data_IF_612441204265
#
_entry.id   IF_612441204265
#
_cell.length_a   1.000
_cell.length_b   1.000
_cell.length_c   1.000
_cell.angle_alpha   90.00
_cell.angle_beta   90.00
_cell.angle_gamma   90.00
#
_symmetry.space_group_name_H-M   'P 1'
#
loop_
_entity.id
_entity.type
_entity.pdbx_description
1 polymer ?
#
# COMPACT_ATOMS: atom_id res chain seq x y z
N UNK A 1 8.18 -9.42 0.29
CA UNK A 1 7.67 -8.90 -1.03
C UNK A 1 5.99 -9.59 -1.17
N UNK A 2 4.94 -9.12 -1.31
CA UNK A 2 3.77 -9.33 -1.82
C UNK A 2 3.65 -9.56 -3.18
N UNK A 3 3.71 -10.97 -3.79
CA UNK A 3 3.75 -11.37 -5.21
C UNK A 3 2.12 -11.16 -5.74
N UNK A 4 1.54 -11.01 -5.07
CA UNK A 4 -0.10 -11.74 -5.01
C UNK A 4 -0.36 -10.18 -5.30
N UNK A 5 -0.59 -8.66 -4.57
CA UNK A 5 -0.45 -7.84 -4.37
C UNK A 5 0.21 -7.03 -5.84
N UNK A 6 1.25 -7.65 -6.29
CA UNK A 6 2.13 -7.02 -7.58
C UNK A 6 1.41 -7.27 -8.37
N UNK A 7 0.76 -8.50 -8.11
CA UNK A 7 -0.41 -9.26 -9.68
C UNK A 7 -1.70 -8.58 -9.94
N UNK A 8 -2.21 -8.34 -8.78
CA UNK A 8 -3.18 -7.20 -8.69
C UNK A 8 -3.14 -6.52 -9.56
N UNK A 9 -2.45 -5.62 -8.93
CA UNK A 9 -1.09 -3.74 -9.19
C UNK A 9 -0.91 -4.19 -10.85
N UNK A 10 -0.50 -4.95 -11.52
CA UNK A 10 -0.19 -5.25 -12.66
C UNK A 10 -1.50 -5.49 -13.33
N UNK A 11 -2.46 -6.01 -13.34
CA UNK A 11 -3.54 -6.83 -13.53
C UNK A 11 -4.62 -6.12 -13.67
N UNK A 12 -4.53 -5.18 -12.54
CA UNK A 12 -6.19 -4.34 -12.29
C UNK A 12 -6.41 -3.29 -12.02
N UNK A 13 -4.60 -2.40 -11.07
CA UNK A 13 -4.62 -1.11 -10.78
C UNK A 13 -3.44 -0.28 -11.40
N UNK A 14 -2.95 -0.57 -12.82
CA UNK A 14 -1.68 0.09 -13.54
C UNK A 14 -1.38 1.63 -13.10
N UNK A 15 -2.20 2.24 -12.84
CA UNK A 15 -2.52 3.53 -12.01
C UNK A 15 -1.88 3.78 -11.08
N UNK A 16 -1.94 3.26 -10.27
CA UNK A 16 -0.87 2.98 -9.08
C UNK A 16 0.69 2.84 -9.28
N UNK A 17 0.56 2.26 -10.19
CA UNK A 17 2.36 1.85 -10.54
C UNK A 17 2.42 3.05 -11.53
N UNK A 18 1.73 3.28 -12.06
CA UNK A 18 1.78 4.63 -13.45
C UNK A 18 2.30 6.08 -12.24
N UNK A 19 1.09 6.67 -11.26
CA UNK A 19 1.21 7.20 -9.75
C UNK A 19 2.78 6.91 -9.23
N UNK A 20 2.85 6.06 -8.67
CA UNK A 20 4.59 5.92 -8.18
C UNK A 20 5.88 5.99 -8.85
N UNK A 21 5.27 6.12 -10.44
CA UNK A 21 6.79 6.22 -10.89
C UNK A 21 7.15 8.00 -11.07
N UNK A 22 5.75 8.29 -11.57
CA UNK A 22 5.64 10.10 -11.62
C UNK A 22 6.16 10.73 -10.33
N UNK A 23 6.00 10.25 -8.83
CA UNK A 23 6.26 10.90 -7.70
C UNK A 23 7.65 10.67 -7.77
N UNK A 24 8.23 9.73 -8.29
CA UNK A 24 9.88 8.85 -8.09
C UNK A 24 10.57 9.64 -9.36
N UNK A 25 9.90 10.16 -10.17
CA UNK A 25 10.98 11.20 -11.53
C UNK A 25 11.14 9.66 -12.14
N UNK A 26 10.24 8.59 -12.82
CA UNK A 26 10.37 7.54 -13.24
C UNK A 26 9.55 7.21 -14.89
N UNK A 27 10.17 7.13 -15.54
CA UNK A 27 9.72 6.56 -16.44
C UNK A 27 8.55 5.55 -16.42
N UNK A 28 7.04 5.89 -16.46
CA UNK A 28 5.75 5.38 -16.17
C UNK A 28 5.56 3.53 -16.85
N UNK A 29 6.14 3.58 -18.00
CA UNK A 29 6.47 2.36 -19.01
C UNK A 29 7.13 1.71 -18.59
N UNK A 30 8.37 2.47 -18.67
CA UNK A 30 9.89 1.03 -18.00
C UNK A 30 9.40 0.86 -16.52
N UNK A 31 8.39 1.59 -15.24
CA UNK A 31 8.27 0.70 -14.36
C UNK A 31 6.71 -0.12 -14.14
N UNK A 32 6.06 -0.27 -15.16
CA UNK A 32 5.29 -1.00 -15.28
C UNK A 32 5.63 -1.90 -15.90
N UNK A 33 6.99 -2.01 -17.24
CA UNK A 33 7.21 -3.03 -17.74
C UNK A 33 8.20 -3.95 -17.13
N UNK A 34 9.06 -3.18 -15.59
CA UNK A 34 9.69 -4.11 -15.04
C UNK A 34 8.59 -4.71 -13.36
N UNK A 35 7.66 -4.03 -13.36
CA UNK A 35 6.94 -4.99 -12.62
C UNK A 35 6.10 -6.45 -12.92
N UNK A 36 5.93 -6.21 -14.72
CA UNK A 36 5.11 -7.02 -15.02
C UNK A 36 6.40 -8.13 -15.39
N UNK A 37 7.72 -7.74 -15.26
CA UNK A 37 8.74 -8.77 -16.08
C UNK A 37 9.21 -9.39 -14.21
N UNK A 38 9.40 -8.80 -13.10
CA UNK A 38 9.19 -9.57 -12.00
C UNK A 38 8.04 -10.52 -11.40
N UNK A 39 6.71 -10.15 -12.25
CA UNK A 39 6.01 -11.32 -11.91
C UNK A 39 6.19 -12.83 -12.97
N UNK A 40 7.22 -12.57 -13.69
CA UNK A 40 7.51 -13.78 -14.64
C UNK A 40 8.87 -14.70 -14.29
N UNK A 41 9.77 -13.48 -13.89
CA UNK A 41 11.23 -13.73 -14.00
C UNK A 41 11.74 -13.62 -12.55
N UNK A 42 11.09 -13.40 -11.40
CA UNK A 42 11.45 -12.85 -10.46
C UNK A 42 13.08 -11.66 -10.39
N UNK A 43 13.03 -10.79 -9.40
CA UNK A 43 13.99 -9.74 -8.92
C UNK A 43 15.58 -10.14 -9.65
N UNK A 44 15.85 -11.49 -9.43
CA UNK A 44 17.46 -11.44 -9.27
C UNK A 44 17.47 -11.55 -10.86
N UNK A 45 16.78 -11.49 -11.56
CA UNK A 45 17.03 -11.14 -13.18
C UNK A 45 17.13 -9.69 -13.86
N UNK A 46 16.92 -9.04 -12.98
CA UNK A 46 17.00 -7.48 -13.13
C UNK A 46 18.49 -7.01 -13.51
N UNK A 47 18.27 -6.00 -14.55
CA UNK A 47 19.77 -5.34 -14.29
C UNK A 47 19.80 -4.42 -13.28
N UNK A 48 20.95 -3.59 -13.17
CA UNK A 48 21.40 -2.66 -11.91
C UNK A 48 19.83 -1.59 -11.96
N UNK A 49 19.85 -1.16 -12.92
CA UNK A 49 19.22 0.02 -13.34
C UNK A 49 17.66 -0.55 -13.17
N UNK A 50 17.11 -1.37 -13.45
CA UNK A 50 16.19 -2.04 -13.39
C UNK A 50 15.32 -2.57 -11.62
N UNK A 51 16.53 -3.03 -11.24
CA UNK A 51 16.50 -3.25 -9.44
C UNK A 51 16.24 -1.55 -9.04
N UNK A 52 17.27 -0.90 -9.25
CA UNK A 52 17.04 0.28 -8.81
C UNK A 52 15.31 1.35 -8.51
N UNK A 53 15.21 0.52 -9.96
CA UNK A 53 13.96 1.09 -10.08
C UNK A 53 13.14 0.64 -9.70
N UNK A 54 12.84 -0.56 -9.59
CA UNK A 54 11.82 -1.49 -8.82
C UNK A 54 11.87 -0.95 -7.30
N UNK A 55 13.18 -0.85 -6.60
CA UNK A 55 13.28 -0.61 -5.41
C UNK A 55 12.46 0.75 -5.08
N UNK A 56 12.71 1.71 -6.09
CA UNK A 56 12.37 3.03 -5.57
C UNK A 56 10.60 2.53 -5.97
N UNK A 57 10.41 2.80 -6.96
CA UNK A 57 8.99 2.96 -7.04
C UNK A 57 8.04 1.62 -7.14
N UNK A 58 8.30 0.57 -7.32
CA UNK A 58 7.63 -0.90 -6.79
C UNK A 58 7.71 -1.77 -5.83
N UNK A 59 8.60 -1.58 -5.09
CA UNK A 59 9.13 -1.99 -3.95
C UNK A 59 8.28 -1.69 -2.27
N UNK A 60 7.82 -0.35 -2.38
CA UNK A 60 7.31 0.36 -1.69
C UNK A 60 5.80 0.55 -1.55
N UNK A 61 5.05 -0.09 -2.77
CA UNK A 61 4.11 -0.30 -3.04
C UNK A 61 3.51 -1.89 -2.21
N UNK A 62 4.49 -3.11 -2.78
CA UNK A 62 4.10 -4.38 -1.80
C UNK A 62 5.26 -4.68 -0.58
N UNK A 63 5.94 -4.36 -0.09
CA UNK A 63 6.98 -4.76 1.10
C UNK A 63 6.56 -3.54 1.88
N UNK A 64 6.73 -2.44 1.62
CA UNK A 64 6.61 -0.82 2.58
C UNK A 64 5.37 -0.03 2.83
N UNK A 65 4.50 -0.33 1.98
CA UNK A 65 3.53 0.56 2.14
C UNK A 65 2.78 0.76 3.54
N UNK A 66 3.05 2.20 3.63
CA UNK A 66 2.17 2.33 4.66
C UNK A 66 0.71 2.88 4.94
N UNK A 67 -0.02 2.42 5.87
CA UNK A 67 -1.41 2.83 5.87
C UNK A 67 -2.11 4.17 5.42
N UNK A 68 -2.48 4.67 4.84
CA UNK A 68 -3.20 5.96 5.04
C UNK A 68 -4.05 6.55 6.12
N UNK A 69 -4.27 6.31 6.99
CA UNK A 69 -5.39 6.35 8.08
C UNK A 69 -5.22 7.42 8.79
N UNK A 70 -5.70 8.36 9.54
CA UNK A 70 -5.54 9.44 10.45
C UNK A 70 -5.40 8.27 12.16
N UNK A 71 -4.96 8.23 12.82
CA UNK A 71 -5.24 7.86 13.98
C UNK A 71 -6.01 8.88 15.03
N UNK A 72 -6.95 8.50 15.49
CA UNK A 72 -8.13 9.33 16.37
C UNK A 72 -7.33 9.86 17.54
N UNK A 73 -6.82 11.11 17.08
CA UNK A 73 -6.19 12.08 18.29
C UNK A 73 -6.31 13.27 18.32
N UNK A 74 -5.72 14.15 19.11
CA UNK A 74 -5.47 15.91 19.10
C UNK A 74 -5.18 16.42 17.80
N UNK A 75 -3.63 15.39 18.04
CA UNK A 75 -3.08 15.98 16.37
C UNK A 75 -3.43 14.87 15.47
N UNK A 76 -4.27 15.56 14.20
CA UNK A 76 -4.65 14.47 13.00
C UNK A 76 -2.94 14.01 12.60
N UNK A 77 -2.86 13.19 12.64
CA UNK A 77 -1.12 12.44 12.68
C UNK A 77 -1.47 11.13 11.38
N UNK A 78 -0.94 11.47 10.25
CA UNK A 78 -0.52 10.40 9.21
C UNK A 78 -0.64 8.82 10.12
N UNK A 79 -1.18 7.89 9.63
CA UNK A 79 -0.60 6.47 10.08
C UNK A 79 0.67 6.70 9.24
N UNK A 80 1.79 6.31 10.41
CA UNK A 80 2.97 5.59 9.55
C UNK A 80 2.96 4.03 10.10
N UNK A 81 1.98 3.52 10.01
CA UNK A 81 2.42 2.08 10.25
C UNK A 81 2.46 1.28 8.75
N UNK A 82 3.35 0.43 9.19
CA UNK A 82 3.48 -0.28 8.05
C UNK A 82 2.33 -1.41 7.97
N UNK A 83 1.58 -1.72 6.49
CA UNK A 83 0.86 -2.38 6.42
C UNK A 83 1.69 -4.26 6.24
N UNK A 84 0.81 -5.17 6.94
CA UNK A 84 1.83 -6.21 7.02
C UNK A 84 1.46 -6.91 5.56
N UNK A 85 2.69 -7.28 5.01
CA UNK A 85 2.41 -8.31 3.58
C UNK A 85 1.62 -8.84 3.63
N UNK A 86 0.82 -9.37 4.23
CA UNK A 86 -0.13 -10.42 4.56
C UNK A 86 -1.49 -9.56 3.64
N UNK A 87 -1.87 -8.17 4.16
CA UNK A 87 -2.88 -7.46 4.01
C UNK A 87 -2.79 -6.41 2.86
N UNK A 88 -1.51 -6.57 1.97
CA UNK A 88 -1.45 -6.22 0.64
C UNK A 88 -2.23 -5.83 -0.32
N UNK A 89 -2.68 -7.26 -0.67
CA UNK A 89 -3.39 -7.79 -1.56
C UNK A 89 -4.95 -7.18 -1.21
N UNK A 90 -5.27 -7.52 -0.34
CA UNK A 90 -6.62 -6.86 0.44
C UNK A 90 -7.31 -5.26 0.61
N UNK A 91 -6.01 -4.90 0.94
CA UNK A 91 -5.76 -3.26 0.54
C UNK A 91 -6.25 -3.02 -0.59
N UNK A 92 -5.63 -3.06 -1.55
CA UNK A 92 -5.21 -2.64 -3.22
C UNK A 92 -6.75 -3.78 -3.88
N UNK A 93 -7.45 -4.78 -3.06
CA UNK A 93 -9.11 -5.27 -4.04
C UNK A 93 -9.83 -4.97 -3.61
N UNK A 94 -9.95 -4.29 -1.99
CA UNK A 94 -10.94 -3.79 -1.12
C UNK A 94 -10.90 -2.17 -0.97
N UNK A 95 -10.11 -1.90 -1.53
CA UNK A 95 -10.14 0.16 -1.44
C UNK A 95 -10.25 -0.04 0.16
N UNK A 96 -9.08 -0.59 0.82
CA UNK A 96 -9.27 -0.25 2.48
C UNK A 96 -8.10 0.56 2.65
N UNK A 97 -8.18 1.57 3.12
CA UNK A 97 -7.80 2.95 3.41
C UNK A 97 -6.73 3.20 5.32
N UNK A 98 -7.56 1.73 6.07
CA UNK A 98 -6.68 1.88 7.18
C UNK A 98 -6.22 0.20 7.48
N UNK A 99 -4.71 0.40 7.88
CA UNK A 99 -4.65 -1.06 8.49
C UNK A 99 -5.13 -1.66 9.73
N UNK A 100 -5.11 -2.90 9.90
CA UNK A 100 -5.65 -3.49 11.47
C UNK A 100 -5.43 -2.70 12.65
N UNK A 101 -4.19 -1.98 12.72
CA UNK A 101 -4.20 -0.89 13.96
C UNK A 101 -5.07 0.04 14.27
N UNK A 102 -4.76 0.62 13.11
CA UNK A 102 -5.96 2.18 12.57
C UNK A 102 -7.31 1.94 12.62
N UNK A 103 -7.76 0.42 12.22
CA UNK A 103 -8.84 0.25 12.07
C UNK A 103 -9.61 -0.25 13.65
N UNK A 104 -8.56 -0.56 14.47
CA UNK A 104 -9.24 -1.15 16.31
C UNK A 104 -9.38 0.12 17.02
N UNK A 105 -8.35 1.37 16.58
CA UNK A 105 -8.50 2.49 17.19
C UNK A 105 -9.70 3.10 16.73
N UNK A 106 -10.07 3.33 15.01
CA UNK A 106 -11.54 3.90 15.18
C UNK A 106 -12.50 2.75 15.70
N UNK A 107 -12.65 1.50 15.82
CA UNK A 107 -13.49 0.84 16.31
C UNK A 107 -13.65 1.42 17.48
N UNK A 108 -12.55 1.21 18.89
CA UNK A 108 -12.49 1.37 19.68
C UNK A 108 -13.29 3.29 20.20
N UNK A 109 -12.72 4.15 19.00
CA UNK A 109 -13.20 5.04 19.16
C UNK A 109 -15.23 5.40 19.24
N UNK A 110 -15.27 4.88 18.34
CA UNK A 110 -17.00 4.78 17.63
C UNK A 110 -17.77 3.59 19.02
N UNK A 111 -16.81 2.79 19.50
CA UNK A 111 -17.66 2.23 20.60
C UNK A 111 -17.70 2.75 21.70
N UNK A 112 -16.81 3.44 21.99
CA UNK A 112 -16.97 4.16 23.47
C UNK A 112 -18.13 5.78 22.99
N UNK A 113 -18.43 6.29 21.97
CA UNK A 113 -19.53 7.14 21.46
C UNK A 113 -20.78 6.48 21.59
N UNK A 114 -20.89 5.31 21.12
CA UNK A 114 -22.21 4.31 20.76
C UNK A 114 -22.55 4.37 22.11
N UNK A 115 -21.69 4.34 23.62
CA UNK A 115 -22.35 3.95 24.87
C UNK A 115 -21.95 5.42 25.60
N UNK A 116 -21.72 6.49 25.29
CA UNK A 116 -22.31 8.05 25.29
C UNK A 116 -23.48 8.33 25.03
N UNK A 117 -24.36 7.95 24.56
CA UNK A 117 -25.17 8.12 23.49
C UNK A 117 -26.79 7.36 23.98
N UNK A 118 -26.79 6.61 25.11
CA UNK A 118 -27.74 6.38 26.25
C UNK A 118 -28.00 7.15 26.55
N UNK A 119 -29.06 7.89 26.50
CA UNK A 119 -29.74 8.86 27.70
C UNK A 119 -30.41 7.71 28.46
N UNK A 120 -30.23 7.97 30.04
CA UNK A 120 -31.52 7.09 31.37
C UNK A 120 -32.74 7.51 30.80
#
# INVERSE_FOLDING_TARGET
>A
MNLEALRYLVEKKREIIESSAIEHELDEKTVYGIASFVLENGTDKLSSRQLYNFNKAILPLIENLCCTGHSIGEEHTTCNFLLPDSQLYEYYAYDETLCKSCQSEVDYYNYGMSKASKPD
#
